data_IF_425205316416
#
_entry.id   IF_425205316416
#
_cell.length_a   1.000
_cell.length_b   1.000
_cell.length_c   1.000
_cell.angle_alpha   90.00
_cell.angle_beta   90.00
_cell.angle_gamma   90.00
#
_symmetry.space_group_name_H-M   'P 1'
#
loop_
_entity.id
_entity.type
_entity.pdbx_description
1 polymer ?
#
# COMPACT_ATOMS: atom_id res chain seq x y z
N UNK A 1 18.21 20.94 -17.08
CA UNK A 1 17.66 19.54 -16.91
C UNK A 1 16.39 19.92 -16.54
N UNK A 2 15.60 19.19 -17.50
CA UNK A 2 14.24 18.78 -17.77
C UNK A 2 13.60 18.35 -16.83
N UNK A 3 12.42 19.14 -16.06
CA UNK A 3 12.11 18.35 -15.02
C UNK A 3 10.38 17.84 -15.95
N UNK A 4 10.47 16.88 -15.23
CA UNK A 4 9.97 15.48 -16.06
C UNK A 4 8.36 15.47 -15.56
N UNK A 5 7.86 16.77 -16.32
CA UNK A 5 6.08 16.72 -15.78
C UNK A 5 5.63 15.39 -15.62
N UNK A 6 5.27 15.08 -14.16
CA UNK A 6 4.64 14.22 -13.49
C UNK A 6 3.10 13.82 -14.47
N UNK A 7 2.30 13.50 -14.97
CA UNK A 7 0.98 13.45 -15.56
C UNK A 7 0.82 11.95 -14.48
N UNK A 8 -0.65 12.32 -14.50
CA UNK A 8 -1.47 11.12 -13.78
C UNK A 8 -1.42 9.64 -14.16
N UNK A 9 -1.06 9.70 -15.69
CA UNK A 9 -0.93 8.25 -16.41
C UNK A 9 0.21 7.60 -15.77
N UNK A 10 1.22 8.60 -15.85
CA UNK A 10 2.79 8.51 -15.53
C UNK A 10 2.70 7.90 -13.98
N UNK A 11 2.38 8.65 -12.84
CA UNK A 11 2.29 8.66 -11.24
C UNK A 11 1.30 6.71 -11.11
N UNK A 12 0.47 6.73 -11.82
CA UNK A 12 -0.35 5.53 -11.53
C UNK A 12 0.10 4.20 -12.02
N UNK A 13 0.96 4.51 -13.42
CA UNK A 13 1.89 3.64 -14.01
C UNK A 13 3.68 3.53 -12.73
N UNK A 14 3.89 4.13 -12.16
CA UNK A 14 4.65 4.16 -11.64
C UNK A 14 4.36 3.89 -9.99
N UNK A 15 3.02 4.09 -9.61
CA UNK A 15 2.80 3.47 -8.27
C UNK A 15 2.83 1.72 -8.67
N UNK A 16 2.14 0.88 -9.66
CA UNK A 16 2.04 -0.12 -10.09
C UNK A 16 3.24 -0.67 -9.96
N UNK A 17 4.14 -0.16 -10.88
CA UNK A 17 5.54 -0.90 -10.53
C UNK A 17 6.02 -0.91 -9.26
N UNK A 18 6.30 0.25 -8.76
CA UNK A 18 6.79 0.09 -7.15
C UNK A 18 5.92 -0.97 -6.42
N UNK A 19 4.91 -0.73 -6.50
CA UNK A 19 4.44 -2.01 -5.43
C UNK A 19 3.90 -3.20 -6.39
N UNK A 20 5.00 -3.34 -7.40
CA UNK A 20 4.61 -4.75 -7.92
C UNK A 20 3.46 -5.15 -8.49
N UNK A 21 2.24 -4.52 -8.55
CA UNK A 21 0.61 -4.58 -8.80
C UNK A 21 0.23 -5.18 -10.28
N UNK A 22 0.20 -6.28 -10.14
CA UNK A 22 -0.28 -6.55 -11.95
C UNK A 22 -1.55 -5.95 -12.16
N UNK A 23 -2.20 -5.71 -13.42
CA UNK A 23 -3.00 -4.75 -13.78
C UNK A 23 -4.40 -5.67 -14.03
N UNK A 24 -3.93 -6.83 -14.09
CA UNK A 24 -5.11 -7.81 -14.50
C UNK A 24 -5.53 -8.90 -13.10
N UNK A 25 -4.96 -8.44 -11.93
CA UNK A 25 -5.06 -9.04 -10.92
C UNK A 25 -5.59 -8.13 -9.23
N UNK A 26 -6.31 -8.87 -9.39
CA UNK A 26 -6.65 -8.28 -7.63
C UNK A 26 -5.91 -8.06 -6.36
N UNK A 27 -5.02 -6.99 -6.48
CA UNK A 27 -3.71 -6.82 -5.50
C UNK A 27 -4.25 -6.14 -4.56
N UNK A 28 -4.35 -6.52 -3.27
CA UNK A 28 -4.78 -5.30 -2.01
C UNK A 28 -3.36 -5.49 -1.88
N UNK A 29 -2.79 -4.12 -1.05
CA UNK A 29 -1.22 -4.15 -0.72
C UNK A 29 -1.88 -3.04 0.67
N UNK A 30 -1.10 -3.39 1.93
CA UNK A 30 -1.32 -2.77 3.27
C UNK A 30 -0.07 -1.74 2.91
N UNK A 31 -0.14 -0.60 3.09
CA UNK A 31 1.44 0.34 3.27
C UNK A 31 1.00 0.93 4.45
N UNK A 32 2.07 0.58 5.31
CA UNK A 32 2.16 1.27 6.70
C UNK A 32 2.66 2.75 6.66
N UNK A 33 2.77 3.56 7.44
CA UNK A 33 2.51 5.52 7.69
C UNK A 33 4.41 5.06 7.36
N UNK A 34 5.13 4.27 7.39
CA UNK A 34 6.67 4.02 7.62
C UNK A 34 6.85 3.99 6.03
N UNK A 35 6.14 3.83 5.20
CA UNK A 35 6.00 3.58 3.50
C UNK A 35 6.15 2.21 3.22
N UNK A 36 6.27 1.43 4.19
CA UNK A 36 7.00 -0.04 4.08
C UNK A 36 5.62 -0.77 3.98
N UNK A 37 5.54 -1.66 2.72
CA UNK A 37 4.38 -2.42 2.64
C UNK A 37 4.53 -3.51 3.63
N UNK A 38 3.52 -3.85 4.15
CA UNK A 38 3.22 -4.93 5.56
C UNK A 38 2.09 -5.79 5.07
N UNK A 39 1.23 -5.93 4.06
CA UNK A 39 0.48 -6.95 3.56
C UNK A 39 0.59 -7.03 2.27
N UNK A 40 0.65 -7.96 1.52
CA UNK A 40 -0.40 -8.24 -0.24
C UNK A 40 -1.30 -9.32 -0.15
N UNK A 41 -2.35 -9.12 -0.91
CA UNK A 41 -3.27 -10.30 -0.62
C UNK A 41 -3.76 -10.28 -1.99
N UNK A 42 -4.46 -11.20 -2.40
CA UNK A 42 -5.30 -11.39 -4.15
C UNK A 42 -6.71 -11.02 -3.41
N UNK A 43 -7.19 -10.36 -2.33
CA UNK A 43 -8.86 -11.04 -1.65
C UNK A 43 -8.90 -9.40 -0.66
N UNK A 44 -9.80 -8.50 -0.64
CA UNK A 44 -9.85 -7.27 0.26
C UNK A 44 -10.47 -8.29 1.33
N UNK A 45 -9.83 -8.82 2.45
CA UNK A 45 -10.38 -8.89 4.05
C UNK A 45 -10.05 -7.66 4.76
N UNK A 46 -11.30 -7.15 5.18
CA UNK A 46 -10.97 -5.81 5.61
C UNK A 46 -11.01 -5.93 7.59
N UNK A 47 -11.62 -6.89 7.96
CA UNK A 47 -11.33 -7.33 9.59
C UNK A 47 -10.18 -8.13 9.49
N UNK A 48 -9.28 -9.14 8.49
CA UNK A 48 -8.56 -9.10 8.77
C UNK A 48 -7.09 -8.17 8.77
N UNK A 49 -6.91 -7.10 7.45
CA UNK A 49 -6.65 -5.95 7.95
C UNK A 49 -6.71 -4.89 8.89
N UNK A 50 -7.82 -5.06 9.61
CA UNK A 50 -7.94 -4.36 11.01
C UNK A 50 -7.28 -4.58 11.85
N UNK A 51 -7.34 -6.06 12.26
CA UNK A 51 -6.58 -7.01 13.05
C UNK A 51 -4.92 -7.05 13.11
N UNK A 52 -4.75 -7.54 11.62
CA UNK A 52 -3.23 -7.18 11.36
C UNK A 52 -2.58 -5.72 12.16
N UNK A 53 -3.12 -4.51 11.61
CA UNK A 53 -2.71 -3.23 11.99
C UNK A 53 -3.12 -3.26 13.43
N UNK A 54 -4.06 -3.55 14.32
CA UNK A 54 -3.94 -3.44 15.97
C UNK A 54 -2.77 -4.23 16.28
N UNK A 55 -1.76 -5.59 15.61
CA UNK A 55 -1.23 -5.68 16.08
C UNK A 55 0.29 -5.43 15.69
N UNK A 56 0.03 -3.71 15.42
CA UNK A 56 1.54 -3.39 14.68
C UNK A 56 1.28 -2.38 16.14
N UNK A 57 3.54 -2.09 16.30
CA UNK A 57 3.71 -1.74 17.30
C UNK A 57 3.37 -0.26 17.64
N UNK A 58 3.16 0.63 16.63
CA UNK A 58 2.97 1.91 16.42
C UNK A 58 1.21 2.07 16.46
N UNK A 59 0.43 1.42 16.33
CA UNK A 59 -1.86 1.47 16.56
C UNK A 59 -1.53 1.21 18.00
N UNK A 60 -0.48 0.17 18.72
CA UNK A 60 -0.31 -0.32 20.09
C UNK A 60 0.07 0.72 20.89
N UNK A 61 1.12 1.65 20.32
CA UNK A 61 0.97 2.66 21.13
C UNK A 61 0.11 4.13 21.01
N UNK A 62 -0.45 4.14 20.30
CA UNK A 62 -1.49 5.02 20.34
C UNK A 62 -2.89 4.59 20.95
N UNK A 63 -2.95 3.20 21.17
CA UNK A 63 -4.09 3.38 21.92
C UNK A 63 -3.98 3.44 23.69
N UNK A 64 -2.61 2.93 23.59
CA UNK A 64 -1.92 3.94 25.28
C UNK A 64 -2.16 5.06 25.69
#
# INVERSE_FOLDING_TARGET
>A
MSSKRITEEGLQRDVRKTLSAQPDDVSVVLIGKDGGVKQRSRGLDVAGIFSLIDTMPMRQREMR
#
